data_IF_362327380937
#
_entry.id   IF_362327380937
#
_cell.length_a   1.000
_cell.length_b   1.000
_cell.length_c   1.000
_cell.angle_alpha   90.00
_cell.angle_beta   90.00
_cell.angle_gamma   90.00
#
_symmetry.space_group_name_H-M   'P 1'
#
loop_
_entity.id
_entity.type
_entity.pdbx_description
1 polymer ?
#
# COMPACT_ATOMS: atom_id res chain seq x y z
N UNK A 1 51.32 58.71 3.13
CA UNK A 1 50.45 58.22 2.19
C UNK A 1 49.33 57.53 2.75
N UNK A 2 48.28 58.03 3.12
CA UNK A 2 47.12 57.46 4.25
C UNK A 2 46.19 56.83 3.46
N UNK A 3 46.02 55.38 2.56
CA UNK A 3 45.41 54.75 1.82
C UNK A 3 44.17 54.30 2.44
N UNK A 4 43.05 55.24 2.50
CA UNK A 4 41.38 54.86 2.67
C UNK A 4 40.80 53.55 1.66
N UNK A 5 41.12 52.60 2.14
CA UNK A 5 40.07 51.05 1.62
C UNK A 5 38.58 51.61 2.09
N UNK A 6 37.45 51.87 1.39
CA UNK A 6 36.36 52.03 1.35
C UNK A 6 35.88 50.65 0.50
N UNK A 7 35.10 49.61 1.49
CA UNK A 7 34.68 48.79 0.37
C UNK A 7 33.30 48.90 0.40
N UNK A 8 33.45 49.73 -1.16
CA UNK A 8 31.62 50.34 -1.61
C UNK A 8 31.17 48.83 -1.87
N UNK A 9 32.10 47.90 -2.46
CA UNK A 9 31.20 46.67 -3.29
C UNK A 9 30.78 45.86 -2.08
N UNK A 10 30.87 45.35 -0.79
CA UNK A 10 30.85 44.56 0.74
C UNK A 10 28.95 44.97 0.43
N UNK A 11 28.70 45.70 0.22
CA UNK A 11 27.08 45.61 -0.02
C UNK A 11 26.38 45.12 -0.37
N UNK A 12 26.45 45.17 -1.89
CA UNK A 12 25.72 44.42 -2.68
C UNK A 12 26.01 43.19 -2.61
N UNK A 13 27.16 42.40 -2.46
CA UNK A 13 27.62 40.99 -2.08
C UNK A 13 27.01 40.92 -0.82
N UNK A 14 26.60 41.02 0.19
CA UNK A 14 25.50 40.91 1.49
C UNK A 14 24.36 40.94 0.43
N UNK A 15 23.70 42.11 0.31
CA UNK A 15 22.14 41.86 -0.07
C UNK A 15 21.93 40.77 -1.39
N UNK A 16 23.12 40.11 -2.31
CA UNK A 16 23.04 38.94 -3.44
C UNK A 16 23.41 37.40 -2.32
N UNK A 17 23.63 38.09 -1.39
CA UNK A 17 23.52 36.65 -0.89
C UNK A 17 22.61 36.29 0.44
N UNK A 18 22.05 37.11 0.90
CA UNK A 18 20.76 37.28 1.67
C UNK A 18 19.71 36.95 0.92
N UNK A 19 19.60 37.39 -0.23
CA UNK A 19 18.35 37.10 -1.42
C UNK A 19 18.81 35.44 -1.57
N UNK A 20 19.90 34.91 -2.11
CA UNK A 20 20.14 33.49 -2.45
C UNK A 20 19.67 32.72 -0.86
N UNK A 21 20.14 33.39 0.11
CA UNK A 21 19.72 32.70 1.31
C UNK A 21 17.76 32.15 1.46
N UNK A 22 17.50 33.54 1.10
CA UNK A 22 15.77 33.66 1.03
C UNK A 22 15.10 32.52 0.24
N UNK A 23 15.39 32.70 -1.20
CA UNK A 23 15.31 32.11 -2.18
C UNK A 23 15.58 30.21 -1.76
N UNK A 24 16.69 29.81 -1.47
CA UNK A 24 17.26 28.55 -0.73
C UNK A 24 15.87 28.11 0.44
N UNK A 25 15.62 29.04 1.46
CA UNK A 25 14.59 29.13 2.14
C UNK A 25 13.21 28.27 1.75
N UNK A 26 12.83 29.42 0.83
CA UNK A 26 11.58 28.72 0.25
C UNK A 26 11.64 27.85 -0.22
N UNK A 27 12.63 27.49 -1.02
CA UNK A 27 12.69 26.38 -1.85
C UNK A 27 12.25 25.23 -0.94
N UNK A 28 13.62 25.03 0.36
CA UNK A 28 13.40 23.96 1.20
C UNK A 28 11.81 24.25 1.87
N UNK A 29 11.25 24.92 1.99
CA UNK A 29 9.99 25.25 2.36
C UNK A 29 8.72 24.55 1.26
N UNK A 30 8.96 24.62 -0.04
CA UNK A 30 8.33 23.96 -0.59
C UNK A 30 8.54 22.58 -0.71
N UNK A 31 9.60 22.28 -0.61
CA UNK A 31 10.45 20.75 -0.52
C UNK A 31 9.50 20.19 0.75
N UNK A 32 9.64 20.65 1.72
CA UNK A 32 8.63 20.03 2.81
C UNK A 32 7.54 19.51 2.80
N UNK A 33 6.83 20.88 1.74
CA UNK A 33 5.76 21.06 2.17
C UNK A 33 5.06 19.75 1.06
N UNK A 34 5.33 19.90 -0.08
CA UNK A 34 5.86 18.69 -1.26
C UNK A 34 5.71 17.19 -0.44
N UNK A 35 7.01 16.95 0.37
CA UNK A 35 7.14 16.01 1.20
C UNK A 35 6.02 14.99 1.71
N UNK A 36 5.67 16.09 2.57
CA UNK A 36 4.55 15.78 3.60
C UNK A 36 3.01 15.25 2.83
N UNK A 37 2.76 15.93 1.95
CA UNK A 37 1.74 15.83 0.74
C UNK A 37 2.25 14.57 0.35
N UNK A 38 3.07 14.09 -0.07
CA UNK A 38 3.39 13.32 -0.31
C UNK A 38 3.32 11.72 0.34
N UNK A 39 3.65 11.91 1.92
CA UNK A 39 3.60 11.24 3.18
C UNK A 39 2.22 10.87 3.34
N UNK A 40 1.42 11.71 3.09
CA UNK A 40 0.22 11.75 3.63
C UNK A 40 -0.62 10.96 2.38
N UNK A 41 -0.05 11.39 1.41
CA UNK A 41 -0.86 10.47 0.21
C UNK A 41 -0.59 9.12 0.25
N UNK A 42 0.81 8.84 0.33
CA UNK A 42 1.37 7.29 0.58
C UNK A 42 0.57 6.40 2.19
N UNK A 43 0.38 7.09 2.85
CA UNK A 43 -0.33 6.79 3.96
C UNK A 43 -1.66 6.21 4.09
N UNK A 44 -2.40 7.31 2.98
CA UNK A 44 -3.82 7.31 2.81
C UNK A 44 -4.16 5.89 1.36
N UNK A 45 -3.05 5.95 0.60
CA UNK A 45 -3.06 4.36 -0.58
C UNK A 45 -2.66 3.56 0.87
N UNK A 46 -1.79 3.12 1.78
CA UNK A 46 -1.57 2.64 2.12
C UNK A 46 -3.00 1.63 3.35
N UNK A 47 -3.61 3.04 3.50
CA UNK A 47 -4.84 2.27 3.85
C UNK A 47 -5.62 1.74 3.48
N UNK A 48 -6.53 2.69 2.24
CA UNK A 48 -7.29 2.00 1.04
C UNK A 48 -6.69 0.34 0.91
N UNK A 49 -5.64 0.29 0.50
CA UNK A 49 -5.19 -1.10 0.35
C UNK A 49 -5.35 -2.08 0.86
N UNK A 50 -5.31 -1.44 2.85
CA UNK A 50 -5.34 -2.51 3.97
C UNK A 50 -6.77 -2.88 3.83
N UNK A 51 -7.78 -1.82 3.55
CA UNK A 51 -8.89 -2.11 3.77
C UNK A 51 -9.51 -3.10 2.45
N UNK A 52 -9.16 -3.04 1.51
CA UNK A 52 -9.74 -3.72 0.42
C UNK A 52 -8.82 -4.74 0.50
N UNK A 53 -8.23 -5.59 1.25
CA UNK A 53 -7.44 -6.76 1.68
C UNK A 53 -8.63 -7.50 2.62
N UNK A 54 -8.25 -7.08 3.00
CA UNK A 54 -10.14 -7.47 4.04
C UNK A 54 -10.77 -8.03 3.64
N UNK A 55 -11.49 -6.94 2.87
CA UNK A 55 -12.81 -6.97 2.16
C UNK A 55 -12.24 -8.40 0.86
N UNK A 56 -11.24 -8.52 0.24
CA UNK A 56 -11.09 -9.25 -0.40
C UNK A 56 -11.22 -11.23 0.42
N UNK A 57 -10.42 -10.67 1.70
CA UNK A 57 -10.33 -11.92 2.54
C UNK A 57 -11.40 -12.47 3.03
N UNK A 58 -12.86 -11.74 3.48
CA UNK A 58 -14.03 -12.21 3.70
C UNK A 58 -14.47 -12.54 2.55
N UNK A 59 -14.26 -12.50 0.90
CA UNK A 59 -14.81 -12.86 0.12
C UNK A 59 -14.50 -13.97 -0.27
N UNK A 60 -12.97 -14.11 0.19
CA UNK A 60 -12.75 -15.54 -0.46
C UNK A 60 -12.83 -16.34 0.38
N UNK A 61 -12.93 -15.88 1.90
CA UNK A 61 -13.60 -17.10 2.75
C UNK A 61 -15.28 -17.22 2.90
N UNK A 62 -15.83 -16.48 2.35
CA UNK A 62 -17.37 -16.85 1.70
C UNK A 62 -17.07 -17.98 0.05
N UNK A 63 -16.22 -17.58 -0.90
CA UNK A 63 -16.36 -18.68 -1.47
C UNK A 63 -15.63 -20.02 -1.67
N UNK A 64 -14.53 -20.42 -0.22
CA UNK A 64 -14.21 -21.52 0.00
C UNK A 64 -15.85 -22.27 0.54
N UNK A 65 -16.08 -21.34 1.53
CA UNK A 65 -17.42 -21.81 2.32
C UNK A 65 -18.72 -22.88 1.40
N UNK A 66 -18.65 -21.81 0.04
CA UNK A 66 -19.51 -22.19 -0.80
C UNK A 66 -19.05 -23.41 -1.87
N UNK A 67 -17.91 -23.44 -1.98
CA UNK A 67 -17.01 -24.30 -3.24
C UNK A 67 -16.80 -25.77 -1.56
N UNK A 68 -16.77 -25.71 -0.64
CA UNK A 68 -16.80 -26.99 0.33
C UNK A 68 -18.35 -27.55 0.19
N UNK A 69 -19.43 -26.69 0.24
CA UNK A 69 -20.81 -26.96 0.35
C UNK A 69 -21.12 -27.60 -1.22
N UNK A 70 -20.90 -26.89 -2.53
CA UNK A 70 -20.94 -27.61 -3.85
C UNK A 70 -19.81 -29.03 -4.03
N UNK A 71 -18.37 -29.08 -3.36
CA UNK A 71 -18.09 -30.44 -3.04
C UNK A 71 -18.74 -31.61 -2.43
N UNK A 72 -19.00 -31.37 -1.14
CA UNK A 72 -20.39 -31.86 -0.60
C UNK A 72 -21.27 -32.88 -0.74
N UNK A 73 -22.22 -31.83 -1.85
CA UNK A 73 -23.38 -31.44 -2.85
C UNK A 73 -23.33 -32.86 -3.83
N UNK A 74 -21.80 -32.71 -4.49
CA UNK A 74 -21.49 -33.85 -5.72
C UNK A 74 -20.97 -34.83 -5.16
N UNK A 75 -20.25 -35.09 -4.56
CA UNK A 75 -19.65 -36.15 -3.28
C UNK A 75 -20.49 -37.42 -2.97
N UNK A 76 -22.46 -36.41 -2.71
CA UNK A 76 -23.44 -37.17 -2.48
C UNK A 76 -24.19 -37.70 -3.71
N UNK A 77 -23.96 -36.77 -4.87
CA UNK A 77 -24.86 -37.34 -5.64
C UNK A 77 -23.58 -38.33 -6.27
N UNK A 78 -22.00 -38.79 -6.20
CA UNK A 78 -21.69 -39.56 -6.91
C UNK A 78 -21.60 -40.70 -5.93
N UNK A 79 -21.87 -40.92 -4.69
CA UNK A 79 -22.38 -42.22 -3.95
C UNK A 79 -23.84 -42.41 -4.65
N UNK A 80 -24.80 -41.23 -4.47
CA UNK A 80 -26.00 -42.02 -5.23
C UNK A 80 -25.85 -42.52 -6.68
N UNK A 81 -24.80 -42.16 -7.33
CA UNK A 81 -24.76 -43.08 -8.29
C UNK A 81 -25.53 -41.94 -9.39
N UNK A 82 -25.47 -40.44 -9.27
CA UNK A 82 -26.47 -39.60 -10.01
C UNK A 82 -25.26 -38.24 -10.48
N UNK A 83 -24.05 -38.62 -10.26
CA UNK A 83 -23.04 -37.61 -10.66
C UNK A 83 -21.81 -38.89 -10.93
N UNK A 84 -20.85 -38.07 -12.43
CA UNK A 84 -19.32 -38.77 -12.68
C UNK A 84 -18.67 -38.67 -11.84
N UNK A 85 -17.56 -39.23 -11.67
CA UNK A 85 -16.17 -39.38 -11.24
C UNK A 85 -16.04 -37.77 -11.72
N UNK A 86 -15.92 -37.35 -12.90
CA UNK A 86 -15.59 -36.31 -13.46
C UNK A 86 -15.81 -34.96 -12.86
N UNK A 87 -17.27 -34.87 -12.24
CA UNK A 87 -18.06 -33.53 -11.96
C UNK A 87 -17.70 -33.83 -10.17
N UNK A 88 -17.18 -34.82 -9.80
CA UNK A 88 -16.25 -34.61 -8.46
C UNK A 88 -15.37 -34.32 -7.97
N UNK A 89 -14.69 -34.73 -9.28
CA UNK A 89 -12.96 -34.18 -9.38
C UNK A 89 -13.07 -32.65 -9.53
N UNK A 90 -13.69 -32.12 -10.42
CA UNK A 90 -14.02 -30.69 -10.96
C UNK A 90 -14.56 -30.21 -9.61
N UNK A 91 -15.34 -30.67 -8.74
CA UNK A 91 -15.56 -29.58 -7.72
C UNK A 91 -14.37 -29.61 -6.65
N UNK A 92 -13.96 -30.91 -6.57
CA UNK A 92 -12.44 -30.85 -5.19
C UNK A 92 -11.86 -29.87 -6.32
N UNK A 93 -11.74 -30.12 -7.38
CA UNK A 93 -10.17 -28.99 -7.75
C UNK A 93 -10.69 -27.68 -7.81
N UNK A 94 -12.34 -27.18 -7.78
CA UNK A 94 -12.52 -25.91 -7.63
C UNK A 94 -12.51 -25.52 -5.84
N UNK A 95 -12.56 -26.70 -5.09
CA UNK A 95 -12.14 -26.48 -3.55
C UNK A 95 -11.22 -25.74 -3.22
N UNK A 96 -9.71 -26.75 -4.35
CA UNK A 96 -8.80 -26.64 -3.79
C UNK A 96 -8.13 -25.21 -4.28
N UNK A 97 -8.54 -24.75 -5.34
CA UNK A 97 -8.39 -23.26 -6.08
C UNK A 97 -8.69 -22.26 -4.87
N UNK A 98 -10.18 -22.01 -4.68
CA UNK A 98 -10.53 -21.64 -3.43
C UNK A 98 -10.01 -21.38 -2.23
N UNK A 99 -9.16 -22.46 -1.57
CA UNK A 99 -8.71 -22.68 -0.57
C UNK A 99 -7.31 -21.67 -0.60
N UNK A 100 -6.77 -22.12 -1.85
CA UNK A 100 -5.37 -21.44 -2.09
C UNK A 100 -5.43 -19.96 -2.58
N UNK A 101 -6.66 -19.51 -3.04
CA UNK A 101 -6.64 -18.16 -2.80
C UNK A 101 -7.24 -17.25 -1.60
N UNK A 102 -7.66 -18.32 -0.99
CA UNK A 102 -7.79 -18.07 0.94
C UNK A 102 -6.63 -17.84 1.59
N UNK A 103 -5.68 -18.67 1.24
CA UNK A 103 -4.40 -18.57 2.49
C UNK A 103 -3.46 -17.31 1.38
N UNK A 104 -3.71 -17.13 0.29
CA UNK A 104 -2.64 -16.35 -0.20
C UNK A 104 -3.31 -15.02 0.09
N UNK A 105 -4.88 -14.76 0.69
CA UNK A 105 -5.65 -13.01 0.96
C UNK A 105 -5.11 -13.28 2.29
N UNK A 106 -4.94 -14.00 2.76
CA UNK A 106 -3.77 -14.02 4.27
C UNK A 106 -2.77 -12.99 4.44
N UNK A 107 -2.07 -13.62 3.76
CA UNK A 107 -0.34 -13.60 3.46
C UNK A 107 -0.56 -11.74 2.84
N UNK A 108 -1.17 -11.54 2.28
CA UNK A 108 -1.64 -9.80 1.53
C UNK A 108 -1.97 -9.56 2.55
N UNK A 109 -3.33 -9.66 3.46
CA UNK A 109 -3.73 -8.91 4.44
C UNK A 109 -2.28 -8.87 5.64
N UNK A 110 -1.17 -9.49 5.92
CA UNK A 110 -0.52 -9.66 6.79
C UNK A 110 0.72 -8.46 5.89
N UNK A 111 0.73 -8.54 4.74
CA UNK A 111 1.62 -7.52 3.61
C UNK A 111 1.46 -6.09 3.65
N UNK A 112 -0.04 -5.89 3.48
CA UNK A 112 -0.65 -4.68 3.35
C UNK A 112 -0.31 -4.19 4.31
N UNK A 113 -0.91 -4.80 5.71
CA UNK A 113 -0.57 -4.43 7.36
C UNK A 113 0.66 -3.74 7.51
N UNK A 114 2.12 -4.45 7.09
CA UNK A 114 3.24 -3.68 7.53
C UNK A 114 3.51 -2.67 6.47
N UNK A 115 2.93 -2.58 5.54
CA UNK A 115 2.86 -1.32 4.21
C UNK A 115 2.12 -0.29 5.14
N UNK A 116 1.02 -0.11 5.55
CA UNK A 116 0.15 0.24 6.51
C UNK A 116 1.05 1.13 7.71
N UNK A 117 1.93 0.10 8.86
CA UNK A 117 2.55 0.48 9.35
C UNK A 117 4.00 1.12 9.57
N UNK A 118 4.19 0.98 8.61
CA UNK A 118 5.84 1.20 8.02
C UNK A 118 5.13 3.36 7.48
N UNK A 119 3.82 3.05 6.57
CA UNK A 119 4.00 4.49 6.20
C UNK A 119 3.16 5.48 7.26
N UNK A 120 2.56 4.83 8.22
CA UNK A 120 2.23 5.64 9.46
C UNK A 120 2.98 6.37 10.41
N UNK A 121 3.80 5.33 10.15
CA UNK A 121 5.66 5.37 10.98
C UNK A 121 6.33 6.72 10.41
N UNK A 122 6.65 6.43 9.67
CA UNK A 122 6.91 7.99 8.12
C UNK A 122 6.26 9.01 8.62
N UNK A 123 5.26 9.27 8.85
CA UNK A 123 4.50 10.75 9.23
C UNK A 123 4.49 11.23 10.45
N UNK A 124 5.00 9.83 11.57
CA UNK A 124 5.42 10.64 12.78
C UNK A 124 6.85 10.90 12.86
N UNK A 125 7.53 11.02 12.23
CA UNK A 125 9.01 11.27 12.06
C UNK A 125 9.11 12.60 11.55
#
# INVERSE_FOLDING_TARGET
GISLNVPIFSSFSRKAKTAQAKIALNIADIRLEETKQKLSLQAQKAKNEYQLSIENYQTLKRNVNLAQRIEKKQRVKFFEGISSSFDLLQAQNQLYAQQQNYIQSMLTIIAKKATLENALNLQIK
#
